data_IF_389736481966
#
_entry.id   IF_389736481966
#
_cell.length_a   1.000
_cell.length_b   1.000
_cell.length_c   1.000
_cell.angle_alpha   90.00
_cell.angle_beta   90.00
_cell.angle_gamma   90.00
#
_symmetry.space_group_name_H-M   'P 1'
#
loop_
_entity.id
_entity.type
_entity.pdbx_description
1 polymer ?
#
# COMPACT_ATOMS: atom_id res chain seq x y z
N UNK A 1 -19.80 -23.00 -24.55
CA UNK A 1 -19.53 -22.45 -22.82
C UNK A 1 -18.51 -21.63 -22.69
N UNK A 2 -18.88 -20.16 -22.56
CA UNK A 2 -17.95 -19.06 -22.98
C UNK A 2 -17.36 -19.48 -21.51
N UNK A 3 -15.88 -19.29 -22.53
CA UNK A 3 -14.39 -19.42 -21.18
C UNK A 3 -13.97 -18.69 -19.89
N UNK A 4 -14.10 -18.96 -18.53
CA UNK A 4 -14.16 -18.19 -17.56
C UNK A 4 -13.34 -17.34 -17.95
N UNK A 5 -13.06 -15.88 -17.89
CA UNK A 5 -12.31 -15.10 -17.81
C UNK A 5 -11.48 -15.08 -16.13
N UNK A 6 -10.06 -15.17 -16.24
CA UNK A 6 -9.67 -14.87 -14.99
C UNK A 6 -9.24 -13.88 -14.86
N UNK A 7 -9.55 -12.74 -13.67
CA UNK A 7 -9.44 -12.07 -13.58
C UNK A 7 -8.46 -11.54 -12.64
N UNK A 8 -7.20 -10.50 -12.55
CA UNK A 8 -6.61 -10.26 -11.51
C UNK A 8 -6.55 -9.12 -10.71
N UNK A 9 -7.25 -9.25 -9.46
CA UNK A 9 -7.24 -7.91 -8.43
C UNK A 9 -6.27 -7.64 -7.96
N UNK A 10 -6.37 -5.71 -7.27
CA UNK A 10 -4.88 -5.35 -6.94
C UNK A 10 -6.23 -4.20 -5.70
N UNK A 11 -5.53 -4.07 -5.04
CA UNK A 11 -6.12 -2.91 -4.47
C UNK A 11 -5.02 -2.17 -3.40
N UNK A 12 -4.72 -0.98 -3.11
CA UNK A 12 -3.93 -0.57 -2.06
C UNK A 12 -4.11 -0.19 -0.66
N UNK A 13 -3.31 -0.36 0.47
CA UNK A 13 -3.29 -0.35 1.89
C UNK A 13 -4.22 0.42 2.28
N UNK A 14 -4.33 2.04 1.68
CA UNK A 14 -5.21 3.57 1.89
C UNK A 14 -6.34 2.61 1.94
N UNK A 15 -7.16 1.82 0.86
CA UNK A 15 -8.17 1.25 1.22
C UNK A 15 -9.29 0.91 2.10
N UNK A 16 -7.93 0.31 3.08
CA UNK A 16 -8.73 -0.23 4.44
C UNK A 16 -8.35 0.51 5.18
N UNK A 17 -9.17 2.03 5.04
CA UNK A 17 -8.95 3.57 5.61
C UNK A 17 -9.90 3.44 6.99
N UNK A 18 -8.84 4.28 7.93
CA UNK A 18 -9.71 4.45 9.06
C UNK A 18 -10.78 5.33 9.47
N UNK A 19 -10.77 6.25 8.41
CA UNK A 19 -12.32 7.16 8.06
C UNK A 19 -12.17 8.65 8.40
N UNK A 20 -11.40 9.04 8.81
CA UNK A 20 -11.67 10.38 8.44
C UNK A 20 -11.56 10.86 7.70
N UNK A 21 -12.45 12.38 7.44
CA UNK A 21 -12.42 12.79 6.58
C UNK A 21 -12.19 14.67 6.86
N UNK A 22 -12.38 15.41 6.17
CA UNK A 22 -11.89 16.72 6.61
C UNK A 22 -13.28 17.48 7.46
N UNK A 23 -14.15 17.08 8.00
CA UNK A 23 -15.55 16.71 9.10
C UNK A 23 -15.36 16.21 10.10
N UNK A 24 -14.78 15.18 10.34
CA UNK A 24 -14.87 13.69 11.42
C UNK A 24 -13.57 13.12 11.78
N UNK A 25 -13.01 12.72 13.03
CA UNK A 25 -12.17 11.86 12.87
C UNK A 25 -11.73 10.72 12.36
N UNK A 26 -11.00 10.21 12.85
CA UNK A 26 -10.63 8.51 12.76
C UNK A 26 -11.69 7.86 13.86
N UNK A 27 -12.53 6.71 12.75
CA UNK A 27 -13.33 5.82 13.78
C UNK A 27 -13.00 4.41 13.75
N UNK A 28 -12.30 4.23 12.98
CA UNK A 28 -11.50 2.68 12.86
C UNK A 28 -10.36 2.46 13.37
N UNK A 29 -9.76 1.63 14.52
CA UNK A 29 -8.56 1.05 14.57
C UNK A 29 -7.84 1.23 13.35
N UNK A 30 -6.07 2.11 13.54
CA UNK A 30 -5.47 1.49 12.24
C UNK A 30 -4.62 0.22 12.29
N UNK A 31 -4.46 -0.34 11.05
CA UNK A 31 -3.71 -2.16 11.12
C UNK A 31 -2.55 -1.62 10.31
N UNK A 32 -1.41 -2.14 11.14
CA UNK A 32 -0.08 -2.13 10.05
C UNK A 32 -0.14 -2.58 9.07
N UNK A 33 0.84 -2.55 8.08
CA UNK A 33 0.59 -2.47 6.53
C UNK A 33 0.59 -4.07 6.56
N UNK A 34 1.81 -4.61 6.95
CA UNK A 34 1.87 -5.87 7.03
C UNK A 34 0.50 -6.83 7.47
N UNK A 35 0.12 -6.62 8.57
CA UNK A 35 -0.84 -7.25 8.85
C UNK A 35 -2.37 -6.92 7.54
N UNK A 36 -2.72 -5.90 7.45
CA UNK A 36 -3.27 -5.59 5.97
C UNK A 36 -2.87 -6.84 5.03
N UNK A 37 -1.83 -6.82 4.38
CA UNK A 37 -0.89 -7.16 3.54
C UNK A 37 -1.44 -9.07 3.62
N UNK A 38 -2.24 -9.53 4.89
CA UNK A 38 -2.60 -10.95 5.29
C UNK A 38 -3.78 -11.35 4.77
N UNK A 39 -4.12 -10.22 4.55
CA UNK A 39 -5.88 -10.20 4.14
C UNK A 39 -5.93 -10.41 2.31
N UNK A 40 -5.16 -10.00 1.67
CA UNK A 40 -4.83 -9.72 0.44
C UNK A 40 -5.85 -11.28 -0.61
N UNK A 41 -4.76 -12.35 -0.28
CA UNK A 41 -5.24 -13.41 -0.77
C UNK A 41 -6.06 -14.02 -0.61
N UNK A 42 -6.62 -14.15 0.44
CA UNK A 42 -7.94 -15.02 1.15
C UNK A 42 -9.04 -14.10 0.86
N UNK A 43 -9.00 -12.98 0.29
CA UNK A 43 -10.01 -12.07 -0.10
C UNK A 43 -9.94 -12.06 -1.76
N UNK A 44 -9.08 -12.92 -2.69
CA UNK A 44 -9.11 -13.36 -3.95
C UNK A 44 -7.96 -12.30 -4.37
N UNK A 45 -7.45 -10.96 -3.96
CA UNK A 45 -6.52 -10.37 -4.31
C UNK A 45 -5.27 -10.51 -4.64
N UNK A 46 -4.24 -10.61 -5.99
CA UNK A 46 -3.13 -10.74 -6.10
C UNK A 46 -1.83 -9.82 -5.94
N UNK A 47 -2.62 -8.35 -6.39
CA UNK A 47 -1.61 -7.46 -6.64
C UNK A 47 -2.04 -6.33 -5.13
N UNK A 48 -1.04 -5.52 -4.95
CA UNK A 48 -1.09 -4.38 -4.04
C UNK A 48 -0.48 -3.30 -4.62
N UNK A 49 -1.16 -1.99 -4.28
CA UNK A 49 -1.19 -1.16 -5.42
C UNK A 49 -0.22 0.21 -3.92
N UNK A 50 0.44 1.06 -4.23
CA UNK A 50 1.49 1.67 -3.37
C UNK A 50 1.35 3.05 -4.17
N UNK A 51 1.09 4.09 -2.80
CA UNK A 51 1.88 4.78 -2.66
C UNK A 51 3.51 4.69 -2.39
N UNK A 52 4.42 5.55 -2.70
CA UNK A 52 6.30 5.87 -2.76
C UNK A 52 6.33 5.78 -0.76
N UNK A 53 5.21 6.63 0.16
CA UNK A 53 5.30 6.24 1.62
C UNK A 53 4.45 5.44 1.93
N UNK A 54 3.84 4.85 1.49
CA UNK A 54 3.24 3.22 1.80
C UNK A 54 4.36 2.35 1.65
N UNK A 55 4.79 2.27 0.92
CA UNK A 55 6.19 1.53 1.43
C UNK A 55 7.35 1.47 1.47
N UNK A 56 7.52 3.18 2.04
CA UNK A 56 9.18 3.62 2.96
C UNK A 56 8.48 4.97 3.85
N UNK A 57 7.71 4.48 4.55
CA UNK A 57 7.68 5.60 5.53
C UNK A 57 8.74 6.90 5.74
N UNK A 58 7.88 7.88 5.73
CA UNK A 58 9.04 9.33 6.16
C UNK A 58 10.35 9.54 4.95
N UNK A 59 9.63 8.83 4.29
CA UNK A 59 10.73 9.00 2.59
C UNK A 59 11.43 9.93 2.58
N UNK A 60 11.05 11.34 2.68
CA UNK A 60 11.80 12.33 2.90
C UNK A 60 12.88 12.97 4.14
N UNK A 61 13.12 12.04 4.58
CA UNK A 61 13.71 12.24 5.87
C UNK A 61 14.69 10.84 5.56
N UNK A 62 14.65 10.63 4.65
CA UNK A 62 15.72 8.71 4.74
C UNK A 62 16.34 8.76 3.59
N UNK A 63 17.78 8.52 3.78
CA UNK A 63 18.55 8.65 3.00
C UNK A 63 18.70 7.19 1.84
N UNK A 64 18.91 7.73 0.20
CA UNK A 64 18.72 6.79 -0.42
C UNK A 64 19.13 5.32 0.15
N UNK A 65 20.17 5.09 0.67
CA UNK A 65 20.38 3.36 1.33
C UNK A 65 19.06 3.05 1.74
N UNK A 66 18.37 3.72 2.60
CA UNK A 66 17.54 3.38 3.47
C UNK A 66 16.60 3.15 3.26
N UNK A 67 15.99 4.03 2.07
CA UNK A 67 14.88 3.87 1.56
C UNK A 67 14.93 2.62 0.49
N UNK A 68 15.88 2.30 0.08
CA UNK A 68 15.94 0.89 -0.25
C UNK A 68 16.49 -0.47 0.15
N UNK A 69 16.60 -0.69 2.11
CA UNK A 69 16.61 -1.30 2.53
C UNK A 69 14.84 -1.69 3.04
N UNK A 70 14.22 -0.81 3.35
CA UNK A 70 12.95 -0.26 3.58
C UNK A 70 11.88 -1.16 2.29
N UNK A 71 12.73 -0.92 1.31
CA UNK A 71 11.73 -0.68 -0.32
C UNK A 71 12.02 -3.16 -0.18
N UNK A 72 13.38 -3.21 -0.05
CA UNK A 72 13.62 -5.14 0.28
C UNK A 72 12.83 -5.79 1.11
N UNK A 73 12.50 -5.15 2.49
CA UNK A 73 11.75 -5.44 3.67
C UNK A 73 10.27 -5.37 3.17
N UNK A 74 9.86 -4.74 2.32
CA UNK A 74 8.38 -4.60 1.61
C UNK A 74 8.13 -5.54 0.65
N UNK A 75 8.74 -6.06 -0.19
CA UNK A 75 9.36 -6.86 -0.94
C UNK A 75 9.37 -8.01 -0.91
N UNK A 76 10.00 -8.52 0.50
CA UNK A 76 9.93 -9.13 1.22
C UNK A 76 9.08 -10.05 1.67
N UNK A 77 7.98 -9.19 2.28
CA UNK A 77 6.86 -9.31 3.14
C UNK A 77 5.63 -9.90 1.71
N UNK A 78 5.87 -9.09 0.87
CA UNK A 78 4.67 -9.07 -0.26
C UNK A 78 5.27 -10.80 -0.94
N UNK A 79 6.43 -10.91 -0.76
CA UNK A 79 6.50 -12.57 -1.20
C UNK A 79 6.28 -13.63 -0.47
N UNK A 80 6.26 -13.18 0.85
CA UNK A 80 6.04 -14.14 1.83
C UNK A 80 4.49 -14.17 2.21
N UNK A 81 3.57 -13.55 1.44
CA UNK A 81 1.65 -13.64 0.97
C UNK A 81 1.68 -13.91 -0.25
N UNK A 82 2.28 -14.12 -1.19
CA UNK A 82 2.43 -14.52 -2.50
C UNK A 82 1.87 -13.21 -3.35
N UNK A 83 1.88 -12.18 -2.65
CA UNK A 83 1.65 -10.98 -3.76
C UNK A 83 2.34 -10.28 -4.18
N UNK A 84 2.23 -9.23 -5.54
CA UNK A 84 3.15 -8.64 -6.55
C UNK A 84 2.91 -6.99 -6.18
N UNK A 85 3.76 -6.47 -6.19
CA UNK A 85 3.91 -4.82 -6.22
C UNK A 85 3.04 -4.54 -7.78
N UNK A 86 1.69 -4.46 -7.84
CA UNK A 86 1.45 -4.20 -9.26
C UNK A 86 1.52 -2.37 -9.85
N UNK A 87 1.74 -1.85 -8.63
CA UNK A 87 1.67 -0.34 -9.31
C UNK A 87 2.50 0.63 -8.39
N UNK A 88 3.02 1.45 -7.91
CA UNK A 88 3.84 2.23 -6.94
C UNK A 88 3.46 3.83 -7.80
N UNK A 89 2.48 4.52 -7.21
CA UNK A 89 2.57 5.78 -7.82
C UNK A 89 3.16 7.35 -6.20
N UNK A 90 3.35 8.53 -6.51
CA UNK A 90 4.00 9.24 -5.80
C UNK A 90 3.14 9.70 -5.14
N UNK A 91 2.67 10.33 -3.79
CA UNK A 91 1.59 11.24 -2.76
C UNK A 91 2.19 11.91 -2.38
N UNK A 92 1.66 13.41 -3.42
CA UNK A 92 2.49 14.73 -3.62
C UNK A 92 0.82 15.93 -3.03
N UNK A 93 0.42 15.34 -2.62
CA UNK A 93 -1.09 16.28 -1.89
C UNK A 93 -1.01 16.25 -0.24
N UNK A 94 0.42 15.89 0.55
CA UNK A 94 0.23 15.69 2.05
C UNK A 94 1.71 16.50 2.28
N UNK A 95 2.48 16.47 1.46
CA UNK A 95 3.97 17.28 2.10
C UNK A 95 3.65 19.04 1.80
N UNK A 96 3.90 19.57 2.38
CA UNK A 96 3.95 21.74 1.84
C UNK A 96 4.81 21.56 0.87
N UNK A 97 5.84 20.92 0.59
CA UNK A 97 6.41 21.29 -0.31
C UNK A 97 5.98 20.91 -1.82
N UNK A 98 5.18 20.10 -2.02
CA UNK A 98 3.95 19.53 -3.33
C UNK A 98 3.11 19.85 -3.71
N UNK A 99 2.94 21.33 -2.60
CA UNK A 99 1.57 22.18 -2.74
C UNK A 99 1.68 23.19 -3.86
N UNK A 100 0.93 23.82 -4.95
CA UNK A 100 1.04 24.88 -5.40
C UNK A 100 1.14 26.28 -5.13
#
# INVERSE_FOLDING_TARGET
>A
MANKTNYRFSFGPWNISEGADPFGPEVRTPYPIAEKLTWYRSLGFEGVQFHDDDVVENLDQLSPEKCLERAREVRRILADNELVAEFVAPRLWFNPQTID
#
